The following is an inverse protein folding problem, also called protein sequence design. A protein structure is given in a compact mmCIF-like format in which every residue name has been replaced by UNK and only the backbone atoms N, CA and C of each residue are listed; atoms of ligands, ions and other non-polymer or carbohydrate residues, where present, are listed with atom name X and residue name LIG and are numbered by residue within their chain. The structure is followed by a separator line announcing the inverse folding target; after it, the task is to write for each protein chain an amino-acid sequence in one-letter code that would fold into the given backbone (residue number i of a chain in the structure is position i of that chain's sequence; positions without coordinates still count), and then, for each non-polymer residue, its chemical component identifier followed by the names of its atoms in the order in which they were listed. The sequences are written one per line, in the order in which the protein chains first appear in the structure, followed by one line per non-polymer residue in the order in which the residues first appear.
data_IF_045725286866
#
_entry.id   IF_045725286866
#
_cell.length_a   1.000
_cell.length_b   1.000
_cell.length_c   1.000
_cell.angle_alpha   90.00
_cell.angle_beta   90.00
_cell.angle_gamma   90.00
#
_symmetry.space_group_name_H-M   'P 1'
#
loop_
_entity.id
_entity.type
_entity.pdbx_description
1 polymer ?
#
# COMPACT_ATOMS: atom_id res chain seq x y z
N UNK A 1 -45.15 -5.95 -26.81
CA UNK A 1 -43.70 -5.50 -27.77
C UNK A 1 -42.45 -5.38 -26.89
N UNK A 2 -41.79 -6.57 -26.31
CA UNK A 2 -41.18 -6.59 -25.16
C UNK A 2 -39.41 -6.46 -25.72
N UNK A 3 -38.64 -5.37 -24.89
CA UNK A 3 -37.69 -4.61 -24.95
C UNK A 3 -37.30 -5.45 -23.78
N UNK A 4 -36.61 -6.72 -23.89
CA UNK A 4 -35.68 -7.22 -22.64
C UNK A 4 -34.27 -6.29 -23.02
N UNK A 5 -33.90 -5.26 -21.98
CA UNK A 5 -32.42 -5.38 -21.74
C UNK A 5 -31.35 -5.87 -21.57
N UNK A 6 -30.77 -6.41 -22.47
CA UNK A 6 -29.91 -7.54 -22.40
C UNK A 6 -28.03 -6.43 -21.57
N UNK A 7 -28.15 -7.00 -20.52
CA UNK A 7 -27.11 -6.28 -20.10
C UNK A 7 -25.80 -7.09 -20.51
N UNK A 8 -25.10 -6.27 -21.41
CA UNK A 8 -23.75 -7.26 -21.53
C UNK A 8 -22.40 -6.85 -20.54
N UNK A 9 -22.38 -7.98 -20.01
CA UNK A 9 -21.43 -8.34 -19.13
C UNK A 9 -19.64 -8.50 -19.97
N UNK A 10 -19.00 -7.88 -19.58
CA UNK A 10 -17.62 -7.81 -20.48
C UNK A 10 -16.12 -8.84 -19.97
N UNK A 11 -16.64 -9.91 -19.89
CA UNK A 11 -15.70 -11.15 -19.13
C UNK A 11 -14.41 -10.65 -19.96
N UNK A 12 -13.34 -10.18 -19.49
CA UNK A 12 -11.45 -10.03 -19.40
C UNK A 12 -10.96 -11.40 -19.51
N UNK A 13 -11.71 -12.28 -20.08
CA UNK A 13 -11.08 -13.76 -19.91
C UNK A 13 -10.86 -13.69 -22.06
N UNK A 14 -10.10 -12.99 -22.36
CA UNK A 14 -9.68 -13.19 -23.53
C UNK A 14 -8.27 -13.69 -23.77
N UNK A 15 -8.05 -14.98 -23.82
CA UNK A 15 -7.10 -15.68 -24.32
C UNK A 15 -5.96 -14.99 -25.07
N UNK A 16 -4.70 -14.93 -24.71
CA UNK A 16 -3.57 -14.61 -25.51
C UNK A 16 -3.01 -15.42 -26.06
N UNK A 17 -3.44 -15.70 -27.13
CA UNK A 17 -3.20 -17.16 -28.13
C UNK A 17 -2.30 -16.31 -29.27
N UNK A 18 -1.07 -16.88 -29.88
CA UNK A 18 -0.49 -15.95 -30.83
C UNK A 18 -0.26 -14.83 -30.86
N UNK A 19 1.43 -14.80 -31.10
CA UNK A 19 2.60 -15.56 -31.35
C UNK A 19 3.52 -14.04 -31.43
N UNK A 20 4.44 -14.14 -30.85
CA UNK A 20 6.13 -13.83 -31.14
C UNK A 20 7.15 -14.32 -30.38
N UNK A 21 8.14 -15.42 -31.19
CA UNK A 21 9.07 -16.11 -31.30
C UNK A 21 10.08 -15.85 -29.35
N UNK A 22 10.11 -17.16 -28.79
CA UNK A 22 10.92 -17.25 -27.83
C UNK A 22 11.78 -18.11 -28.57
N UNK A 23 12.77 -17.83 -28.09
CA UNK A 23 13.54 -19.24 -28.93
C UNK A 23 13.98 -20.31 -27.95
N UNK A 24 13.65 -21.76 -28.54
CA UNK A 24 13.26 -23.33 -27.81
C UNK A 24 15.13 -23.43 -27.69
N UNK A 25 15.57 -23.52 -26.32
CA UNK A 25 16.36 -24.47 -25.70
C UNK A 25 16.42 -26.28 -25.91
N UNK A 26 16.60 -26.67 -27.74
CA UNK A 26 16.58 -28.00 -28.03
C UNK A 26 17.60 -28.57 -26.58
N UNK A 27 16.23 -29.39 -25.84
CA UNK A 27 16.78 -30.60 -25.43
C UNK A 27 17.14 -31.64 -26.03
N UNK A 28 18.67 -32.26 -26.60
CA UNK A 28 18.32 -32.95 -27.16
C UNK A 28 18.87 -34.49 -26.38
N UNK A 29 17.75 -35.54 -26.28
CA UNK A 29 17.81 -36.98 -25.91
C UNK A 29 18.89 -37.77 -26.83
N UNK A 30 20.33 -37.77 -25.96
CA UNK A 30 21.02 -38.94 -26.56
C UNK A 30 21.34 -40.04 -25.54
N UNK A 31 20.87 -40.94 -25.56
CA UNK A 31 20.86 -42.70 -25.09
C UNK A 31 22.09 -42.83 -25.68
N UNK A 32 22.78 -43.08 -24.37
CA UNK A 32 23.59 -44.07 -24.37
C UNK A 32 24.09 -44.83 -23.23
N UNK A 33 23.88 -46.67 -23.29
CA UNK A 33 23.79 -47.07 -21.87
C UNK A 33 25.37 -47.77 -21.72
N UNK A 34 25.66 -47.76 -20.78
CA UNK A 34 26.52 -49.28 -20.31
C UNK A 34 26.78 -48.98 -18.32
N UNK A 35 26.43 -49.68 -17.48
CA UNK A 35 26.86 -50.63 -16.33
C UNK A 35 27.90 -49.44 -15.89
N UNK A 36 27.18 -49.15 -14.27
CA UNK A 36 28.16 -50.08 -13.30
C UNK A 36 28.27 -49.22 -12.16
N UNK A 37 27.93 -49.94 -11.00
CA UNK A 37 27.58 -49.11 -9.65
C UNK A 37 29.39 -48.56 -8.86
N UNK A 38 28.85 -48.13 -7.81
CA UNK A 38 29.60 -47.94 -6.57
C UNK A 38 29.20 -46.46 -5.70
N UNK A 39 29.12 -46.60 -4.41
CA UNK A 39 29.25 -45.94 -2.80
C UNK A 39 30.09 -44.61 -3.18
N UNK A 40 29.52 -43.54 -2.46
CA UNK A 40 30.45 -42.83 -1.98
C UNK A 40 30.01 -41.33 -1.76
N UNK A 41 30.05 -41.21 -0.11
CA UNK A 41 29.74 -39.53 0.79
C UNK A 41 30.23 -38.21 -0.08
N UNK A 42 29.17 -37.43 0.10
CA UNK A 42 29.14 -35.97 1.05
C UNK A 42 28.63 -34.63 0.56
N UNK A 43 27.63 -33.98 0.58
CA UNK A 43 27.81 -32.66 1.03
C UNK A 43 27.76 -31.38 0.05
N UNK A 44 26.51 -31.33 -0.64
CA UNK A 44 26.81 -29.93 -1.39
C UNK A 44 25.26 -29.54 -1.13
N UNK A 45 24.63 -28.49 -0.10
CA UNK A 45 23.70 -27.88 0.22
C UNK A 45 23.54 -27.16 -1.20
N UNK A 46 21.93 -27.31 -1.55
CA UNK A 46 21.39 -26.61 -3.06
C UNK A 46 21.34 -24.88 -2.42
N UNK A 47 22.93 -24.07 -2.66
CA UNK A 47 22.64 -23.08 -2.11
C UNK A 47 21.85 -22.10 -3.82
N UNK A 48 21.34 -22.50 -4.68
CA UNK A 48 21.05 -22.06 -5.96
C UNK A 48 19.35 -21.39 -6.00
N UNK A 49 19.00 -21.58 -5.14
CA UNK A 49 17.44 -20.95 -4.78
C UNK A 49 17.28 -19.60 -4.34
N UNK A 50 18.43 -19.10 -3.18
CA UNK A 50 18.08 -17.83 -2.78
C UNK A 50 18.43 -16.79 -3.49
N UNK A 51 19.03 -16.65 -4.85
CA UNK A 51 19.53 -15.56 -5.52
C UNK A 51 18.93 -14.96 -6.35
N UNK A 52 17.68 -15.61 -6.93
CA UNK A 52 16.94 -15.31 -8.39
C UNK A 52 15.81 -14.29 -7.62
N UNK A 53 15.95 -14.51 -6.82
CA UNK A 53 14.42 -12.68 -6.66
C UNK A 53 15.51 -11.37 -6.47
N UNK A 54 15.91 -11.79 -7.51
CA UNK A 54 16.63 -10.00 -7.73
C UNK A 54 15.94 -9.06 -7.55
N UNK A 55 16.16 -7.76 -7.00
CA UNK A 55 15.68 -6.50 -6.36
C UNK A 55 15.07 -6.17 -7.34
N UNK A 56 13.49 -6.17 -8.38
CA UNK A 56 13.57 -5.57 -9.40
C UNK A 56 13.83 -4.06 -9.71
N UNK A 57 14.81 -3.47 -10.21
CA UNK A 57 14.64 -1.84 -10.21
C UNK A 57 13.15 -1.41 -10.05
N UNK A 58 13.31 -1.23 -8.88
CA UNK A 58 11.80 0.24 -8.60
C UNK A 58 11.65 1.69 -9.20
N UNK A 59 11.01 1.70 -9.92
CA UNK A 59 10.49 2.84 -10.52
C UNK A 59 10.57 4.56 -9.91
N UNK A 60 11.52 5.00 -10.45
CA UNK A 60 11.66 6.16 -9.67
C UNK A 60 10.82 7.87 -9.89
N UNK A 61 10.20 7.36 -11.01
CA UNK A 61 9.40 8.77 -11.64
C UNK A 61 8.45 7.99 -12.21
N UNK A 62 7.23 8.67 -12.55
CA UNK A 62 6.30 8.74 -13.23
C UNK A 62 6.02 9.09 -14.86
N UNK A 63 5.34 8.75 -15.52
CA UNK A 63 5.08 9.23 -16.62
C UNK A 63 4.42 11.16 -16.59
N UNK A 64 4.74 11.60 -17.53
CA UNK A 64 4.53 13.04 -17.75
C UNK A 64 2.87 12.94 -17.87
N UNK A 65 2.47 13.53 -17.21
CA UNK A 65 0.56 13.47 -16.73
C UNK A 65 0.25 14.05 -18.15
N UNK A 66 -0.85 13.53 -18.79
CA UNK A 66 -1.73 13.13 -20.17
C UNK A 66 -2.25 14.36 -20.04
N UNK A 67 -3.14 15.02 -19.18
CA UNK A 67 -3.66 15.86 -18.79
C UNK A 67 -2.94 17.10 -18.14
N UNK A 68 -2.92 18.81 -18.95
CA UNK A 68 -2.52 19.74 -18.22
C UNK A 68 -3.63 19.94 -16.47
N UNK A 69 -3.36 19.94 -15.36
CA UNK A 69 -3.94 20.68 -14.53
C UNK A 69 -5.20 22.17 -14.65
N UNK A 70 -5.99 21.52 -15.22
CA UNK A 70 -7.42 22.58 -14.94
C UNK A 70 -7.54 23.08 -13.94
N UNK A 71 -7.47 24.91 -14.11
CA UNK A 71 -7.38 25.56 -12.88
C UNK A 71 -8.57 26.28 -12.02
N UNK A 72 -9.40 25.12 -11.98
CA UNK A 72 -10.89 24.87 -11.31
C UNK A 72 -10.19 24.35 -9.90
N UNK A 73 -11.10 25.37 -8.95
CA UNK A 73 -10.81 25.34 -7.38
C UNK A 73 -11.29 24.46 -7.11
N UNK A 74 -10.96 23.47 -6.20
CA UNK A 74 -11.59 22.37 -5.30
C UNK A 74 -12.42 23.13 -4.73
N UNK A 75 -11.94 23.67 -3.77
CA UNK A 75 -12.94 24.93 -2.80
C UNK A 75 -13.99 25.74 -3.68
N UNK A 76 -14.45 25.52 -4.60
CA UNK A 76 -15.56 25.98 -5.76
C UNK A 76 -16.54 24.86 -5.71
N UNK A 77 -16.18 23.49 -5.91
CA UNK A 77 -16.47 22.13 -6.53
C UNK A 77 -17.18 21.34 -5.13
N UNK A 78 -16.94 21.91 -3.77
CA UNK A 78 -17.12 21.34 -2.59
C UNK A 78 -17.64 22.19 -1.90
N UNK A 79 -17.87 23.47 -2.20
CA UNK A 79 -18.59 24.52 -1.08
C UNK A 79 -20.30 24.02 -0.89
N UNK A 80 -20.91 23.78 -2.17
CA UNK A 80 -21.79 23.17 -1.62
C UNK A 80 -22.37 21.95 -0.89
N UNK A 81 -20.81 21.63 -0.27
CA UNK A 81 -21.11 19.92 0.31
C UNK A 81 -20.65 20.37 1.56
N UNK A 82 -20.75 21.69 2.22
CA UNK A 82 -20.24 21.89 3.77
C UNK A 82 -21.53 20.91 4.92
N UNK A 83 -20.62 20.47 5.69
CA UNK A 83 -21.50 19.77 6.74
C UNK A 83 -21.18 17.93 6.18
N UNK A 84 -21.01 18.07 4.27
CA UNK A 84 -21.24 16.15 4.12
C UNK A 84 -19.94 15.60 4.43
N UNK A 85 -20.35 13.91 4.40
CA UNK A 85 -18.89 13.40 4.44
C UNK A 85 -18.29 13.50 2.97
N UNK A 86 -16.86 14.00 2.79
CA UNK A 86 -16.60 14.05 1.22
C UNK A 86 -16.28 12.58 0.85
N UNK A 87 -16.66 11.38 1.49
CA UNK A 87 -16.28 10.43 1.31
C UNK A 87 -17.10 10.17 0.06
N UNK A 88 -18.41 10.51 -0.04
CA UNK A 88 -19.72 10.63 -0.52
C UNK A 88 -19.61 11.21 -1.91
N UNK A 89 -19.04 12.58 -2.17
CA UNK A 89 -19.04 13.64 -2.81
C UNK A 89 -18.34 12.99 -4.17
N UNK A 90 -18.64 12.98 -5.29
CA UNK A 90 -17.83 12.78 -6.49
C UNK A 90 -17.04 13.83 -6.67
N UNK A 91 -16.32 13.68 -6.72
CA UNK A 91 -15.06 14.82 -7.20
C UNK A 91 -14.65 14.27 -8.41
N UNK A 92 -14.02 15.22 -9.52
CA UNK A 92 -13.71 14.93 -10.93
C UNK A 92 -12.34 14.36 -10.47
N UNK A 93 -11.88 13.41 -11.17
CA UNK A 93 -10.58 12.56 -10.99
C UNK A 93 -9.18 13.37 -11.07
N UNK A 94 -9.30 14.84 -11.25
CA UNK A 94 -8.34 15.25 -11.31
C UNK A 94 -7.97 16.11 -9.89
N UNK A 95 -8.93 15.33 -9.04
CA UNK A 95 -8.85 15.74 -7.84
C UNK A 95 -8.01 14.49 -7.05
N UNK A 96 -7.88 13.48 -7.90
CA UNK A 96 -7.21 12.62 -7.01
C UNK A 96 -5.83 12.86 -7.47
N UNK A 97 -5.03 11.60 -6.21
CA UNK A 97 -3.97 11.33 -6.44
C UNK A 97 -3.63 9.89 -7.35
N UNK A 98 -2.84 9.87 -8.07
CA UNK A 98 -3.01 7.87 -8.67
C UNK A 98 -2.51 7.29 -7.59
N UNK A 99 -2.74 6.94 -6.37
CA UNK A 99 -3.03 6.23 -5.85
C UNK A 99 -4.57 5.92 -5.13
N UNK A 100 -4.73 4.54 -4.48
CA UNK A 100 -6.10 4.34 -3.87
C UNK A 100 -5.45 4.33 -2.30
N UNK A 101 -6.70 4.08 -1.63
CA UNK A 101 -6.45 4.19 -0.19
C UNK A 101 -5.49 2.91 0.05
N UNK A 102 -5.98 1.83 -0.06
CA UNK A 102 -5.12 0.76 0.72
C UNK A 102 -3.19 1.17 0.07
N UNK A 103 -3.12 1.64 -1.30
CA UNK A 103 -1.89 2.06 -1.68
C UNK A 103 -1.29 3.36 -0.59
N UNK A 104 -2.03 4.04 -0.07
CA UNK A 104 -2.28 4.79 1.24
C UNK A 104 -1.55 4.65 2.59
N UNK A 105 -2.57 3.23 2.86
CA UNK A 105 -2.07 2.26 3.80
C UNK A 105 -0.44 1.84 4.01
N UNK A 106 0.14 1.79 3.00
CA UNK A 106 1.26 0.81 2.63
C UNK A 106 2.71 2.18 2.95
N UNK A 107 2.16 3.18 2.81
CA UNK A 107 3.06 5.25 2.85
C UNK A 107 3.59 4.63 4.29
N UNK A 108 2.67 4.37 5.58
CA UNK A 108 3.01 4.33 6.47
C UNK A 108 4.16 3.40 6.63
N UNK A 109 4.61 2.09 6.37
CA UNK A 109 6.08 1.78 6.32
C UNK A 109 6.86 1.83 5.73
N UNK A 110 6.91 3.74 5.16
CA UNK A 110 8.11 3.71 4.82
C UNK A 110 9.39 4.01 5.71
N UNK A 111 9.00 4.15 6.68
CA UNK A 111 10.10 3.85 7.77
C UNK A 111 10.06 2.78 8.51
N UNK A 112 9.82 1.51 8.05
CA UNK A 112 9.64 0.08 8.64
C UNK A 112 11.05 -0.16 9.66
N UNK A 113 12.50 0.24 9.20
CA UNK A 113 13.31 0.14 9.99
C UNK A 113 13.47 0.56 11.16
N UNK A 114 12.63 1.50 11.60
CA UNK A 114 11.91 1.58 12.78
C UNK A 114 11.80 0.31 13.95
N UNK A 115 11.09 -0.45 13.02
CA UNK A 115 10.74 -1.60 13.77
C UNK A 115 11.31 -3.09 13.90
N UNK A 116 12.42 -2.69 13.25
CA UNK A 116 13.56 -3.58 13.17
C UNK A 116 14.30 -3.35 14.45
N UNK A 117 14.80 -1.99 14.46
CA UNK A 117 15.48 -1.36 15.43
C UNK A 117 14.77 -1.58 16.70
N UNK A 118 13.36 -1.64 16.75
CA UNK A 118 12.63 -1.68 18.21
C UNK A 118 13.03 -3.01 18.39
N UNK A 119 13.15 -4.14 17.58
CA UNK A 119 13.34 -5.36 17.75
C UNK A 119 14.51 -5.45 18.55
N UNK A 120 15.37 -5.11 17.94
CA UNK A 120 16.74 -5.76 18.41
C UNK A 120 16.95 -4.78 19.81
N UNK A 121 16.60 -4.05 19.87
CA UNK A 121 16.15 -3.11 21.43
C UNK A 121 15.77 -4.18 22.55
N UNK A 122 14.64 -5.21 21.89
CA UNK A 122 14.04 -5.63 23.31
C UNK A 122 14.91 -7.28 23.37
N UNK A 123 15.30 -7.86 22.35
CA UNK A 123 16.43 -8.75 22.33
C UNK A 123 17.51 -8.77 23.03
N UNK A 124 18.04 -6.99 23.41
CA UNK A 124 19.16 -6.53 24.00
C UNK A 124 18.44 -6.61 25.84
N UNK A 125 17.16 -6.33 26.34
CA UNK A 125 16.54 -6.01 27.24
C UNK A 125 16.17 -4.58 26.97
N UNK A 126 16.10 -3.83 26.50
CA UNK A 126 16.43 -2.52 26.57
C UNK A 126 14.85 -1.75 25.91
N UNK A 127 14.06 -2.33 26.51
CA UNK A 127 12.53 -1.93 26.68
C UNK A 127 12.47 -0.23 26.41
N UNK A 128 12.94 0.68 27.00
CA UNK A 128 12.76 1.98 26.74
C UNK A 128 13.37 2.69 25.72
N UNK A 129 14.12 1.87 24.65
CA UNK A 129 14.57 1.79 23.64
C UNK A 129 13.82 1.57 22.51
N UNK A 130 13.10 0.47 22.71
CA UNK A 130 12.30 -0.43 21.91
C UNK A 130 10.94 0.50 21.94
N UNK A 131 10.30 1.40 22.88
CA UNK A 131 9.12 1.79 22.99
C UNK A 131 9.07 3.22 22.16
N UNK A 132 10.50 3.65 22.44
CA UNK A 132 10.72 4.95 21.82
C UNK A 132 11.20 4.65 19.97
N UNK A 133 11.30 3.46 19.71
CA UNK A 133 11.40 3.33 18.38
C UNK A 133 9.88 3.27 17.47
N UNK A 134 9.01 2.59 18.40
CA UNK A 134 7.86 2.49 18.13
C UNK A 134 7.16 3.80 18.18
N UNK A 135 7.41 4.37 19.02
CA UNK A 135 6.66 6.10 18.81
C UNK A 135 7.30 6.52 18.18
N UNK A 136 8.42 6.38 17.61
CA UNK A 136 9.08 7.12 16.12
C UNK A 136 8.32 6.89 14.95
N UNK A 137 7.97 4.97 14.94
CA UNK A 137 7.54 4.91 13.66
C UNK A 137 6.00 5.32 14.26
N UNK A 138 5.12 5.24 15.04
CA UNK A 138 4.03 5.83 14.82
C UNK A 138 3.83 7.33 14.14
N UNK A 139 4.73 8.23 14.56
CA UNK A 139 5.09 9.05 13.99
C UNK A 139 5.48 9.82 12.92
N UNK A 140 5.66 8.45 11.97
CA UNK A 140 6.58 8.52 10.95
C UNK A 140 5.43 8.28 9.86
N UNK A 141 4.57 8.10 9.95
CA UNK A 141 3.41 7.69 8.96
C UNK A 141 2.66 9.00 9.12
N UNK A 142 2.77 9.85 9.25
CA UNK A 142 1.95 11.67 9.16
C UNK A 142 2.76 12.15 8.42
N UNK A 143 4.35 11.95 8.01
CA UNK A 143 5.92 12.25 7.33
C UNK A 143 5.34 12.65 5.58
N UNK A 144 4.43 11.35 5.12
CA UNK A 144 4.01 11.64 3.93
C UNK A 144 2.80 12.28 3.65
N UNK A 145 2.22 13.08 4.89
CA UNK A 145 1.05 13.88 4.11
C UNK A 145 0.92 15.40 3.98
N UNK A 146 2.49 15.37 3.97
CA UNK A 146 2.91 17.08 3.45
C UNK A 146 2.63 17.21 2.34
N UNK A 147 2.13 18.08 1.72
CA UNK A 147 2.25 18.59 0.25
C UNK A 147 1.43 17.74 -0.59
N UNK A 148 0.59 17.45 0.00
CA UNK A 148 -0.71 16.43 -1.26
C UNK A 148 -2.13 16.79 -0.52
N UNK A 149 -2.53 18.11 -1.36
CA UNK A 149 -4.29 18.02 -1.35
C UNK A 149 -5.13 17.78 -2.43
N UNK A 150 -4.85 16.38 -3.19
CA UNK A 150 -5.51 15.38 -3.42
C UNK A 150 -5.65 14.69 -2.75
N UNK A 151 -6.90 13.57 -3.02
CA UNK A 151 -7.78 12.97 -2.44
C UNK A 151 -7.14 11.20 -2.58
N UNK A 152 -6.93 10.25 -2.14
CA UNK A 152 -6.98 9.18 -2.88
C UNK A 152 -7.54 8.26 -3.35
N UNK A 153 -7.64 7.63 -4.46
CA UNK A 153 -8.84 7.28 -4.77
C UNK A 153 -9.34 5.82 -3.84
N UNK A 154 -11.20 5.83 -3.77
CA UNK A 154 -11.68 4.80 -3.05
C UNK A 154 -11.59 3.90 -3.51
N UNK A 155 -11.39 2.47 -2.87
CA UNK A 155 -11.04 1.91 -3.46
C UNK A 155 -12.34 1.10 -3.71
N UNK A 156 -12.51 0.08 -4.79
CA UNK A 156 -13.77 -1.32 -4.87
C UNK A 156 -13.81 -1.78 -3.60
N UNK A 157 -14.96 -2.04 -2.92
CA UNK A 157 -15.36 -3.29 -2.56
C UNK A 157 -14.48 -4.61 -2.85
N UNK A 158 -13.73 -5.31 -1.57
CA UNK A 158 -13.07 -6.30 -1.99
C UNK A 158 -11.55 -6.00 -3.25
N UNK A 159 -11.39 -4.58 -3.50
CA UNK A 159 -10.17 -4.35 -4.30
C UNK A 159 -8.91 -4.77 -2.74
N UNK A 160 -7.86 -5.16 -3.74
CA UNK A 160 -6.66 -5.72 -2.66
C UNK A 160 -5.17 -5.02 -3.47
N UNK A 161 -4.88 -4.98 -2.34
CA UNK A 161 -3.06 -4.18 -2.92
C UNK A 161 -2.10 -4.91 -1.95
N UNK A 162 -0.77 -5.47 -2.47
CA UNK A 162 -0.03 -6.04 -2.25
C UNK A 162 1.16 -5.40 -2.41
N UNK A 163 2.22 -5.38 -1.57
CA UNK A 163 3.45 -4.94 -1.69
C UNK A 163 4.69 -5.51 -1.01
N UNK A 164 5.51 -6.74 -1.67
CA UNK A 164 6.71 -7.28 -1.61
C UNK A 164 7.75 -6.38 -1.73
N UNK A 165 8.62 -6.26 -0.75
CA UNK A 165 9.67 -5.64 -0.33
C UNK A 165 10.92 -6.48 0.42
N UNK A 166 11.58 -7.22 0.00
CA UNK A 166 12.32 -8.17 0.32
C UNK A 166 13.48 -7.05 0.59
N UNK A 167 14.07 -6.17 0.21
CA UNK A 167 15.25 -5.08 0.50
C UNK A 167 14.85 -4.25 1.57
N UNK A 168 13.56 -4.08 2.12
CA UNK A 168 13.32 -3.74 3.72
C UNK A 168 12.76 -4.78 4.52
N UNK A 169 12.84 -6.13 4.03
CA UNK A 169 12.31 -7.07 4.45
C UNK A 169 10.54 -7.18 5.48
N UNK A 170 9.87 -7.02 4.23
CA UNK A 170 8.55 -6.78 4.48
C UNK A 170 7.82 -6.57 3.41
N UNK A 171 6.86 -8.14 4.27
CA UNK A 171 5.26 -8.27 3.33
C UNK A 171 4.20 -8.03 3.57
N UNK A 172 3.83 -6.75 2.50
CA UNK A 172 2.77 -6.34 2.68
C UNK A 172 1.21 -6.45 1.79
N UNK A 173 -0.57 -6.45 2.57
CA UNK A 173 -1.27 -7.25 1.84
C UNK A 173 -2.34 -5.93 2.38
N UNK A 174 -3.26 -5.66 1.90
CA UNK A 174 -4.28 -4.79 2.17
C UNK A 174 -5.57 -4.54 1.47
N UNK A 175 -6.83 -5.03 2.02
CA UNK A 175 -7.94 -5.42 1.22
C UNK A 175 -9.02 -4.07 2.06
N UNK A 176 -10.32 -3.68 0.91
CA UNK A 176 -11.34 -3.21 1.31
C UNK A 176 -12.49 -4.01 1.37
N UNK A 177 -12.35 -4.00 3.31
CA UNK A 177 -13.25 -4.77 3.52
C UNK A 177 -14.98 -4.40 3.43
N UNK A 178 -14.81 -3.42 3.53
CA UNK A 178 -16.43 -2.77 3.79
C UNK A 178 -16.53 -1.34 2.74
N UNK A 179 -17.81 -1.38 2.23
CA UNK A 179 -18.20 0.35 1.88
C UNK A 179 -18.87 0.53 2.39
N UNK A 180 -20.12 0.71 3.15
CA UNK A 180 -20.85 1.29 4.00
C UNK A 180 -20.78 0.42 5.49
N UNK A 181 -20.40 0.67 6.21
CA UNK A 181 -19.35 2.02 6.57
C UNK A 181 -17.65 1.65 5.81
N UNK A 182 -17.16 2.65 4.95
CA UNK A 182 -15.90 2.43 4.44
C UNK A 182 -14.55 1.72 5.71
N UNK A 183 -14.20 0.42 5.04
CA UNK A 183 -13.51 0.01 5.78
C UNK A 183 -12.00 -0.50 5.33
N UNK A 184 -10.81 -0.37 5.47
CA UNK A 184 -9.77 -1.28 4.39
C UNK A 184 -9.23 -2.06 6.13
N UNK A 185 -8.53 -3.22 5.60
CA UNK A 185 -8.18 -4.15 6.78
C UNK A 185 -6.32 -4.21 6.10
N UNK A 186 -5.54 -3.94 7.04
CA UNK A 186 -4.09 -4.52 6.85
C UNK A 186 -3.11 -5.34 7.36
N UNK A 187 -2.56 -6.25 6.71
CA UNK A 187 -1.52 -6.80 7.31
C UNK A 187 0.06 -6.40 6.75
N UNK A 188 1.25 -6.79 7.37
CA UNK A 188 2.20 -6.99 6.92
C UNK A 188 3.40 -7.52 7.76
N UNK A 189 3.95 -8.23 7.58
CA UNK A 189 5.27 -9.13 8.09
C UNK A 189 6.46 -8.47 7.73
N UNK A 190 7.45 -8.21 9.04
CA UNK A 190 8.63 -7.52 9.03
C UNK A 190 9.60 -8.83 9.55
N UNK A 191 10.35 -8.18 10.23
CA UNK A 191 11.92 -8.95 10.44
C UNK A 191 11.77 -9.17 12.15
N UNK A 192 10.71 -10.04 12.25
CA UNK A 192 10.45 -10.08 14.06
C UNK A 192 9.55 -9.23 14.46
N UNK A 193 8.62 -9.02 13.51
CA UNK A 193 7.40 -8.45 14.06
C UNK A 193 6.33 -7.83 13.24
N UNK A 194 5.26 -8.04 13.64
CA UNK A 194 4.28 -7.82 12.55
C UNK A 194 3.13 -7.30 12.92
N UNK A 195 2.46 -6.32 11.96
CA UNK A 195 1.59 -5.05 11.83
C UNK A 195 0.18 -5.28 11.08
N UNK A 196 -0.72 -4.93 11.88
CA UNK A 196 -1.80 -4.95 11.11
C UNK A 196 -2.92 -3.51 12.03
N UNK A 197 -4.30 -3.81 11.34
CA UNK A 197 -4.81 -2.93 11.91
C UNK A 197 -6.07 -2.86 10.68
N UNK A 198 -7.21 -2.27 11.07
CA UNK A 198 -8.51 -1.67 10.48
C UNK A 198 -8.32 0.02 10.26
N UNK A 199 -9.09 0.40 9.56
CA UNK A 199 -8.83 1.53 9.28
C UNK A 199 -10.23 2.18 8.53
N UNK A 200 -11.71 2.67 9.52
CA UNK A 200 -12.40 3.43 8.59
C UNK A 200 -11.87 4.84 8.55
N UNK A 201 -12.23 5.62 7.31
CA UNK A 201 -12.03 6.87 7.45
C UNK A 201 -13.34 7.84 7.27
N UNK A 202 -13.20 8.58 8.40
CA UNK A 202 -14.46 9.64 8.53
C UNK A 202 -14.04 11.18 7.60
N UNK A 203 -14.78 11.95 6.83
CA UNK A 203 -14.41 13.29 6.44
C UNK A 203 -15.40 13.57 6.76
N UNK A 204 -15.27 14.86 7.12
CA UNK A 204 -15.84 16.23 6.97
C UNK A 204 -15.57 17.56 6.40
N UNK A 205 -16.40 17.90 5.66
CA UNK A 205 -15.96 19.75 5.17
C UNK A 205 -16.61 20.48 5.80
N UNK A 206 -15.94 21.39 6.47
CA UNK A 206 -16.38 22.52 7.07
C UNK A 206 -16.43 24.15 6.46
N UNK A 207 -16.32 24.13 5.24
CA UNK A 207 -16.04 24.82 4.38
C UNK A 207 -14.68 26.05 3.67
N UNK A 208 -14.06 26.07 4.99
CA UNK A 208 -12.54 26.09 5.00
C UNK A 208 -11.72 25.39 5.39
N UNK A 209 -11.97 24.04 5.73
CA UNK A 209 -11.70 23.47 5.99
C UNK A 209 -11.74 21.71 5.90
N UNK A 210 -10.97 20.69 5.52
CA UNK A 210 -11.15 19.18 5.59
C UNK A 210 -10.74 18.78 6.84
N UNK A 211 -11.35 18.18 8.01
CA UNK A 211 -11.41 17.14 8.85
C UNK A 211 -11.41 15.86 8.24
N UNK A 212 -10.41 14.91 9.02
CA UNK A 212 -10.43 13.55 8.69
C UNK A 212 -10.26 12.77 9.97
N UNK A 213 -10.80 11.84 9.91
CA UNK A 213 -10.91 11.46 11.34
C UNK A 213 -10.89 9.89 10.77
N UNK A 214 -9.83 9.13 10.79
CA UNK A 214 -9.20 7.85 10.70
C UNK A 214 -10.13 7.14 12.35
N UNK A 215 -10.79 6.19 12.26
CA UNK A 215 -11.11 5.65 13.40
C UNK A 215 -10.90 3.85 13.07
N UNK A 216 -9.90 3.34 13.96
CA UNK A 216 -9.11 1.99 14.13
C UNK A 216 -7.90 1.95 15.19
N UNK A 217 -7.69 1.09 15.45
CA UNK A 217 -6.10 0.46 16.18
C UNK A 217 -5.39 -0.31 15.26
N UNK A 218 -4.26 0.30 14.97
CA UNK A 218 -3.18 -0.55 14.53
C UNK A 218 -2.65 -1.18 15.51
N UNK A 219 -1.96 -2.39 15.48
CA UNK A 219 -1.33 -3.17 16.11
C UNK A 219 0.14 -3.63 15.94
N UNK A 220 0.86 -3.68 16.38
CA UNK A 220 2.40 -4.52 16.37
C UNK A 220 2.54 -5.77 17.15
N UNK A 221 3.06 -6.21 17.11
CA UNK A 221 3.28 -7.40 17.97
C UNK A 221 4.72 -8.49 17.45
N UNK A 222 5.65 -8.44 18.68
CA UNK A 222 6.83 -8.24 18.08
C UNK A 222 6.74 -10.24 18.39
N UNK A 223 8.09 -11.14 17.79
CA UNK A 223 8.03 -12.50 17.92
C UNK A 223 8.41 -13.01 19.57
N UNK A 224 8.70 -12.07 20.48
CA UNK A 224 8.99 -12.27 21.77
C UNK A 224 7.42 -11.93 22.96
N UNK A 225 6.84 -11.69 21.91
CA UNK A 225 5.26 -11.39 22.30
C UNK A 225 5.00 -10.56 23.09
N UNK A 226 5.15 -9.29 22.92
CA UNK A 226 5.19 -8.32 23.37
C UNK A 226 4.13 -7.31 22.38
N UNK A 227 3.55 -6.41 22.70
CA UNK A 227 2.67 -6.06 21.53
C UNK A 227 2.26 -4.38 21.94
N UNK A 228 1.94 -3.56 21.01
CA UNK A 228 1.97 -2.32 21.13
C UNK A 228 0.48 -2.10 20.37
N UNK A 229 -0.16 -1.26 20.88
CA UNK A 229 -1.30 -0.68 20.13
C UNK A 229 -1.42 0.80 20.20
N UNK A 230 -2.16 1.45 19.04
CA UNK A 230 -2.28 3.09 18.68
C UNK A 230 -3.55 3.16 18.15
N UNK A 231 -3.72 4.66 18.26
CA UNK A 231 -5.06 4.70 16.82
C UNK A 231 -4.11 6.63 16.80
N UNK A 232 -4.81 6.50 15.15
CA UNK A 232 -4.21 7.91 14.47
C UNK A 232 -5.26 8.99 14.70
N UNK A 233 -4.39 10.08 14.88
CA UNK A 233 -4.97 11.51 14.93
C UNK A 233 -5.86 11.92 14.25
N UNK A 234 -6.89 12.79 14.20
CA UNK A 234 -7.38 13.82 13.35
C UNK A 234 -6.81 14.71 12.85
N UNK A 235 -6.80 14.32 11.46
CA UNK A 235 -6.38 15.34 10.58
C UNK A 235 -6.94 16.70 10.16
N UNK A 236 -6.28 17.74 9.93
CA UNK A 236 -7.06 18.79 9.33
C UNK A 236 -6.77 19.39 8.50
N UNK A 237 -7.25 19.07 7.40
CA UNK A 237 -6.47 20.27 5.78
C UNK A 237 -7.19 21.78 6.08
N UNK A 238 -6.34 22.57 5.83
CA UNK A 238 -6.71 24.26 6.18
C UNK A 238 -6.39 24.83 4.71
N UNK A 239 -7.58 25.23 3.88
CA UNK A 239 -7.04 26.41 2.97
C UNK A 239 -6.04 27.49 3.45
N UNK A 240 -4.66 26.85 2.57
CA UNK A 240 -3.89 28.00 2.93
C UNK A 240 -3.81 28.85 2.15
N UNK A 241 -4.75 30.73 2.58
CA UNK A 241 -5.06 31.74 1.48
C UNK A 241 -3.19 32.36 1.79
N UNK A 242 -2.43 31.76 0.39
CA UNK A 242 -1.24 33.11 0.42
C UNK A 242 -2.17 34.07 0.12
N UNK A 243 -2.29 35.37 0.58
CA UNK A 243 -2.81 36.66 0.05
C UNK A 243 -1.16 36.89 0.48
N UNK A 244 -0.18 37.26 0.12
CA UNK A 244 0.78 38.50 0.24
C UNK A 244 0.57 39.31 -0.57
N UNK A 245 -0.11 39.84 -0.62
CA UNK A 245 -0.54 41.76 -0.90
C UNK A 245 0.55 42.31 -0.03
N UNK A 246 2.25 42.67 -0.56
CA UNK A 246 2.37 43.84 0.07
C UNK A 246 2.07 44.79 -0.69
N UNK A 247 1.96 46.33 -0.01
CA UNK A 247 1.67 47.55 -0.82
C UNK A 247 3.01 48.42 -1.21
#
# INVERSE_FOLDING_TARGET
MSDEDEFHFYDTRQSFSDGVASPELKVRYLNYGNEACKFGDSLAADKTNEDLLSSAKRRSKLPEPVEKERSVSLWSMIKDNVGKDLTRVCLPVYFNEPLSSLQKCFEELEYSYLLDRAYECGLTGNGLMRILYVAAFAVSGYASTDSRPCKPFNPLLGETYEADYPEKGIRFFSEKVSHHPMAMACHCEGKGWKFWGDSNLKSKFWGQSIQVDPSGILTLEFDDGETFQWSKVHILHQRHSYYYSFP
#
